data_IF_792252491356
#
_entry.id   IF_792252491356
#
_cell.length_a   1.000
_cell.length_b   1.000
_cell.length_c   1.000
_cell.angle_alpha   90.00
_cell.angle_beta   90.00
_cell.angle_gamma   90.00
#
_symmetry.space_group_name_H-M   'P 1'
#
loop_
_entity.id
_entity.type
_entity.pdbx_description
1 polymer ?
#
# COMPACT_ATOMS: atom_id res chain seq x y z
N UNK A 1 48.68 -1.36 -14.44
CA UNK A 1 48.61 -0.23 -14.94
C UNK A 1 47.24 0.30 -15.50
N UNK A 2 47.03 -0.14 -16.20
CA UNK A 2 45.92 0.54 -16.88
C UNK A 2 44.52 -0.64 -16.33
N UNK A 3 44.66 -1.78 -16.26
CA UNK A 3 43.68 -2.72 -15.89
C UNK A 3 43.38 -2.27 -14.29
N UNK A 4 44.72 -2.15 -13.43
CA UNK A 4 44.28 -2.03 -11.95
C UNK A 4 43.82 -0.48 -11.89
N UNK A 5 43.65 0.48 -12.72
CA UNK A 5 42.93 1.76 -12.45
C UNK A 5 41.37 1.44 -13.39
N UNK A 6 41.20 0.69 -14.04
CA UNK A 6 40.16 0.19 -14.22
C UNK A 6 39.06 -0.29 -13.31
N UNK A 7 39.39 -1.37 -12.66
CA UNK A 7 38.97 -1.81 -11.50
C UNK A 7 38.60 -0.98 -10.08
N UNK A 8 39.44 -0.12 -10.15
CA UNK A 8 39.98 0.81 -9.44
C UNK A 8 38.59 1.62 -9.65
N UNK A 9 38.07 2.34 -10.60
CA UNK A 9 37.21 2.77 -11.15
C UNK A 9 35.85 2.42 -11.34
N UNK A 10 35.78 1.03 -11.57
CA UNK A 10 34.34 0.37 -11.58
C UNK A 10 34.18 0.14 -9.89
N UNK A 11 35.09 -0.33 -8.76
CA UNK A 11 34.93 -0.17 -7.54
C UNK A 11 34.48 0.73 -6.90
N UNK A 12 34.97 2.32 -6.95
CA UNK A 12 34.70 3.43 -6.65
C UNK A 12 33.17 3.97 -7.33
N UNK A 13 32.67 3.52 -8.62
CA UNK A 13 31.53 3.76 -8.81
C UNK A 13 30.63 2.74 -8.63
N UNK A 14 30.98 1.76 -7.61
CA UNK A 14 30.18 0.65 -7.60
C UNK A 14 29.77 1.33 -5.92
N UNK A 15 30.72 1.93 -5.35
CA UNK A 15 30.46 2.28 -3.79
C UNK A 15 30.00 3.68 -4.16
N UNK A 16 30.05 4.57 -5.22
CA UNK A 16 29.50 5.73 -5.29
C UNK A 16 27.62 5.54 -5.53
N UNK A 17 27.90 4.10 -6.58
CA UNK A 17 26.27 3.56 -6.96
C UNK A 17 25.75 3.17 -5.31
N UNK A 18 26.43 2.60 -4.60
CA UNK A 18 25.74 1.66 -3.17
C UNK A 18 25.12 2.87 -2.64
N UNK A 19 25.05 3.96 -2.14
CA UNK A 19 24.26 4.89 -1.25
C UNK A 19 23.02 5.25 -2.26
N UNK A 20 23.87 5.62 -3.32
CA UNK A 20 22.18 6.05 -4.43
C UNK A 20 21.84 4.80 -5.14
N UNK A 21 22.09 3.81 -4.76
CA UNK A 21 21.53 2.54 -5.64
C UNK A 21 20.45 1.59 -4.72
N UNK A 22 20.96 2.14 -3.26
CA UNK A 22 19.45 1.90 -2.50
C UNK A 22 18.33 2.75 -2.76
N UNK A 23 18.05 3.80 -3.12
CA UNK A 23 17.24 4.27 -3.22
C UNK A 23 16.88 4.13 -4.94
N UNK A 24 16.81 3.92 -5.46
CA UNK A 24 17.05 3.47 -7.22
C UNK A 24 16.50 2.04 -7.26
N UNK A 25 17.08 1.20 -6.35
CA UNK A 25 16.80 -0.17 -6.62
C UNK A 25 15.44 -0.08 -5.95
N UNK A 26 14.86 0.08 -4.68
CA UNK A 26 13.45 0.00 -4.19
C UNK A 26 12.21 0.74 -5.34
N UNK A 27 12.67 2.00 -5.88
CA UNK A 27 12.40 2.27 -6.67
C UNK A 27 11.81 1.44 -7.94
N UNK A 28 13.20 0.72 -8.34
CA UNK A 28 13.03 -0.26 -9.74
C UNK A 28 12.40 -1.54 -9.32
N UNK A 29 12.24 -1.80 -8.15
CA UNK A 29 11.39 -2.54 -7.38
C UNK A 29 9.71 -2.62 -7.31
N UNK A 30 9.60 -1.32 -6.95
CA UNK A 30 8.06 -1.19 -7.02
C UNK A 30 7.73 -0.88 -8.27
N UNK A 31 8.46 -0.08 -9.15
CA UNK A 31 7.99 -0.32 -10.65
C UNK A 31 7.78 -1.59 -11.08
N UNK A 32 9.03 -2.22 -10.51
CA UNK A 32 8.75 -4.21 -11.79
C UNK A 32 7.67 -4.27 -10.78
N UNK A 33 7.11 -4.24 -9.29
CA UNK A 33 5.79 -4.87 -8.85
C UNK A 33 4.56 -4.16 -9.40
N UNK A 34 4.64 -3.00 -9.69
CA UNK A 34 3.58 -2.26 -9.95
C UNK A 34 2.75 -3.09 -11.66
N UNK A 35 4.14 -3.39 -12.32
CA UNK A 35 3.99 -3.88 -13.78
C UNK A 35 3.55 -5.09 -14.28
N UNK A 36 3.89 -5.92 -12.70
CA UNK A 36 3.61 -7.33 -12.72
C UNK A 36 2.06 -7.25 -12.21
N UNK A 37 1.40 -6.39 -11.62
CA UNK A 37 -0.07 -6.23 -11.07
C UNK A 37 -0.67 -5.72 -12.43
N UNK A 38 -0.07 -4.43 -13.15
CA UNK A 38 -0.76 -3.79 -14.27
C UNK A 38 -0.99 -4.25 -15.53
N UNK A 39 0.45 -5.74 -15.64
CA UNK A 39 0.80 -6.16 -16.85
C UNK A 39 0.08 -7.47 -17.21
N UNK A 40 -0.74 -8.08 -16.30
CA UNK A 40 -2.19 -8.70 -16.24
C UNK A 40 -3.77 -8.16 -16.34
N UNK A 41 -3.73 -6.83 -16.60
CA UNK A 41 -4.82 -6.05 -16.87
C UNK A 41 -4.50 -5.49 -18.15
N UNK A 42 -3.59 -4.59 -18.28
CA UNK A 42 -3.30 -3.55 -19.41
C UNK A 42 -1.53 -2.93 -19.39
N UNK A 43 -1.26 -3.82 -19.80
CA UNK A 43 0.46 -3.57 -19.67
C UNK A 43 0.96 -2.06 -20.20
N UNK A 44 0.01 -1.07 -20.94
CA UNK A 44 0.38 0.31 -21.20
C UNK A 44 0.19 1.09 -20.02
N UNK A 45 -0.40 0.90 -18.99
CA UNK A 45 -1.13 1.45 -18.06
C UNK A 45 0.03 2.27 -17.02
N UNK A 46 0.85 1.31 -17.17
CA UNK A 46 2.08 1.89 -15.89
C UNK A 46 2.76 3.44 -15.98
N UNK A 47 2.34 3.65 -17.70
CA UNK A 47 2.45 4.80 -17.43
C UNK A 47 1.93 6.07 -16.50
N UNK A 48 0.62 5.70 -16.95
CA UNK A 48 -0.21 6.63 -16.07
C UNK A 48 -0.10 6.90 -14.23
N UNK A 49 0.55 6.45 -14.13
CA UNK A 49 1.07 6.27 -12.29
C UNK A 49 2.57 6.58 -12.40
N UNK A 50 2.56 7.54 -11.45
CA UNK A 50 4.20 8.84 -10.76
C UNK A 50 4.26 7.91 -9.48
N UNK A 51 5.77 7.28 -9.35
CA UNK A 51 6.27 7.07 -8.43
C UNK A 51 7.58 7.67 -7.93
N UNK A 52 7.32 8.24 -7.00
CA UNK A 52 7.91 8.81 -5.76
C UNK A 52 8.35 8.44 -4.35
N UNK A 53 10.20 9.03 -4.45
CA UNK A 53 9.99 9.31 -2.86
C UNK A 53 9.35 10.37 -1.85
N UNK A 54 8.65 9.96 -0.74
CA UNK A 54 8.15 10.74 -0.43
C UNK A 54 9.06 11.76 0.82
N UNK A 55 8.87 12.88 0.43
CA UNK A 55 9.95 13.73 1.30
C UNK A 55 9.44 14.03 2.56
N UNK A 56 10.03 14.64 3.21
CA UNK A 56 9.78 14.78 4.96
C UNK A 56 8.96 16.06 4.80
N UNK A 57 8.55 17.26 4.31
CA UNK A 57 7.87 18.05 3.86
C UNK A 57 6.51 17.16 3.96
N UNK A 58 6.24 16.30 2.45
CA UNK A 58 4.77 15.96 2.30
C UNK A 58 4.44 15.14 3.25
N UNK A 59 5.43 14.06 4.24
CA UNK A 59 5.13 13.34 5.07
C UNK A 59 4.95 13.99 6.32
N UNK A 60 5.16 15.45 6.67
CA UNK A 60 4.55 15.97 7.71
C UNK A 60 2.60 16.50 7.69
N UNK A 61 2.30 16.72 6.00
CA UNK A 61 1.18 16.79 5.13
C UNK A 61 0.35 15.64 6.07
N UNK A 62 0.87 14.33 5.62
CA UNK A 62 0.28 13.09 5.90
C UNK A 62 -0.03 13.12 8.12
N UNK A 63 0.93 13.12 8.48
CA UNK A 63 1.46 13.32 9.81
C UNK A 63 0.19 14.32 10.53
N UNK A 64 -0.18 15.16 9.75
CA UNK A 64 -1.00 16.71 10.09
C UNK A 64 -2.30 16.17 10.35
N UNK A 65 -2.67 14.88 9.26
CA UNK A 65 -3.89 14.62 8.93
C UNK A 65 -4.02 13.23 9.67
N UNK A 66 -3.14 12.36 10.11
CA UNK A 66 -2.81 10.84 10.57
C UNK A 66 -1.78 10.84 11.79
N UNK A 67 -2.18 11.00 13.33
CA UNK A 67 -1.96 11.07 14.26
C UNK A 67 -0.65 9.68 14.60
N UNK A 68 -1.49 8.82 13.94
CA UNK A 68 -0.83 6.84 13.72
C UNK A 68 0.20 7.11 12.86
N UNK A 69 0.61 8.20 12.29
CA UNK A 69 1.43 8.01 10.19
C UNK A 69 2.78 7.93 11.32
N UNK A 70 3.38 6.92 10.20
CA UNK A 70 4.56 6.17 11.24
C UNK A 70 5.63 7.44 10.72
N UNK A 71 6.33 7.68 11.94
CA UNK A 71 7.68 8.62 11.96
C UNK A 71 9.01 7.62 11.36
N UNK A 72 10.02 8.41 10.65
CA UNK A 72 10.97 7.92 10.66
C UNK A 72 11.39 6.87 9.59
N UNK A 73 10.33 6.51 8.57
CA UNK A 73 10.01 5.46 7.62
C UNK A 73 10.07 6.13 6.33
N UNK A 74 10.86 5.00 5.30
CA UNK A 74 10.74 5.65 4.24
C UNK A 74 9.47 5.21 3.15
N UNK A 75 9.13 6.32 2.71
CA UNK A 75 7.64 5.80 1.95
C UNK A 75 7.49 6.00 0.59
N UNK A 76 7.25 5.27 -0.51
CA UNK A 76 6.95 5.52 -1.58
C UNK A 76 5.61 5.99 -2.29
N UNK A 77 5.51 7.03 -2.67
CA UNK A 77 3.90 7.57 -3.58
C UNK A 77 3.99 6.71 -4.86
N UNK A 78 3.00 6.27 -4.88
CA UNK A 78 2.51 5.68 -5.97
C UNK A 78 0.92 6.41 -5.84
N UNK A 79 1.25 7.79 -7.25
CA UNK A 79 -0.07 8.34 -7.46
C UNK A 79 -0.75 8.31 -9.02
N UNK A 80 -1.77 8.35 -9.27
CA UNK A 80 -2.29 8.11 -10.62
C UNK A 80 -2.19 9.86 -11.28
N UNK A 81 -1.63 9.67 -12.59
CA UNK A 81 -1.71 11.22 -12.97
C UNK A 81 -2.53 12.12 -13.26
N UNK A 82 -3.71 10.93 -13.98
CA UNK A 82 -4.57 11.45 -14.46
C UNK A 82 -6.30 11.84 -13.49
N UNK A 83 -6.72 12.79 -13.67
CA UNK A 83 -8.08 12.29 -12.90
C UNK A 83 -8.85 11.46 -13.90
N UNK A 84 -8.32 10.48 -14.88
CA UNK A 84 -9.33 9.42 -15.37
C UNK A 84 -9.23 8.48 -14.57
N UNK A 85 -10.28 8.01 -14.07
CA UNK A 85 -11.05 7.43 -13.23
C UNK A 85 -11.10 5.41 -14.03
N UNK A 86 -9.80 5.75 -14.69
CA UNK A 86 -9.91 4.32 -15.51
C UNK A 86 -9.36 3.10 -15.63
N UNK A 87 -8.56 3.42 -14.89
CA UNK A 87 -7.72 2.08 -14.18
C UNK A 87 -7.46 0.87 -13.16
N UNK A 88 -8.65 0.09 -12.52
CA UNK A 88 -8.08 0.07 -11.16
C UNK A 88 -7.01 -0.68 -11.06
N UNK A 89 -6.29 -0.93 -10.03
CA UNK A 89 -5.35 -1.47 -9.33
C UNK A 89 -5.81 -2.87 -8.92
N UNK A 90 -5.28 -3.53 -9.52
CA UNK A 90 -6.01 -5.19 -8.58
C UNK A 90 -5.12 -5.55 -7.83
N UNK A 91 -4.85 -5.46 -6.55
CA UNK A 91 -3.67 -5.80 -5.36
C UNK A 91 -4.17 -7.18 -4.97
N UNK A 92 -4.84 -7.94 -5.29
CA UNK A 92 -5.11 -8.92 -4.83
C UNK A 92 -3.90 -9.80 -4.16
N UNK A 93 -3.72 -10.97 -4.47
CA UNK A 93 -2.38 -11.78 -3.63
C UNK A 93 -0.96 -11.25 -4.10
N UNK A 94 -1.05 -9.81 -4.89
CA UNK A 94 -0.06 -9.24 -4.79
C UNK A 94 0.40 -8.40 -3.65
N UNK A 95 -0.52 -7.41 -3.33
CA UNK A 95 -0.32 -7.06 -2.15
C UNK A 95 0.90 -7.37 -0.93
N UNK A 96 1.04 -8.74 -0.75
CA UNK A 96 1.96 -9.68 0.29
C UNK A 96 3.21 -9.33 -0.21
N UNK A 97 3.65 -9.12 -1.32
CA UNK A 97 4.79 -8.74 -2.52
C UNK A 97 5.34 -7.47 -2.60
N UNK A 98 4.57 -6.62 -1.96
CA UNK A 98 4.99 -5.15 -1.66
C UNK A 98 6.29 -5.02 -1.31
N UNK A 99 7.68 -4.24 -1.85
CA UNK A 99 8.91 -4.51 -1.48
C UNK A 99 9.19 -3.20 -0.30
N UNK A 100 7.82 -2.61 -0.03
CA UNK A 100 8.17 -1.36 1.13
C UNK A 100 6.89 -0.36 0.88
N UNK A 101 7.15 0.22 2.25
CA UNK A 101 5.87 0.94 2.53
C UNK A 101 5.47 1.76 1.63
N UNK A 102 4.37 1.96 1.47
CA UNK A 102 3.54 2.44 0.17
C UNK A 102 2.45 3.25 0.45
N UNK A 103 2.28 4.67 -0.05
CA UNK A 103 1.25 5.63 -0.26
C UNK A 103 0.77 5.22 -1.40
N UNK A 104 -0.49 4.60 -1.45
CA UNK A 104 -1.18 4.91 -2.85
C UNK A 104 -2.40 6.18 -2.75
N UNK A 105 -2.50 7.08 -3.96
CA UNK A 105 -2.55 8.06 -3.82
C UNK A 105 -3.67 8.39 -5.09
N UNK A 106 -4.77 8.90 -5.07
CA UNK A 106 -5.97 9.06 -6.12
C UNK A 106 -6.28 8.06 -7.10
N UNK A 107 -6.19 6.22 -6.80
CA UNK A 107 -5.98 5.21 -7.19
C UNK A 107 -7.46 4.74 -7.05
N UNK A 108 -8.02 4.11 -7.99
CA UNK A 108 -8.99 3.00 -8.30
C UNK A 108 -8.49 1.82 -7.43
N UNK A 109 -9.09 0.89 -6.23
CA UNK A 109 -8.20 -0.03 -5.61
C UNK A 109 -9.13 -1.44 -6.23
N UNK A 110 -9.34 -2.36 -5.97
CA UNK A 110 -9.48 -3.42 -6.04
C UNK A 110 -8.53 -4.34 -5.29
N UNK A 111 -8.79 -4.65 -4.21
CA UNK A 111 -8.50 -5.35 -2.55
C UNK A 111 -9.16 -6.37 -2.07
N UNK A 112 -8.88 -7.68 -2.72
CA UNK A 112 -9.36 -8.68 -2.12
C UNK A 112 -8.58 -9.76 -2.03
N UNK A 113 -8.48 -10.65 -0.84
CA UNK A 113 -7.36 -11.68 -0.35
C UNK A 113 -8.35 -12.09 0.80
N UNK A 114 -8.52 -13.25 0.08
CA UNK A 114 -8.63 -14.72 1.02
C UNK A 114 -7.86 -16.04 0.97
N UNK A 115 -7.52 -15.94 2.15
CA UNK A 115 -6.27 -16.79 2.14
C UNK A 115 -6.83 -18.48 3.31
N UNK A 116 -8.08 -18.19 2.84
CA UNK A 116 -8.74 -19.15 3.31
C UNK A 116 -9.14 -20.94 2.82
N UNK A 117 -8.49 -20.51 1.10
CA UNK A 117 -8.90 -21.26 0.41
C UNK A 117 -7.60 -22.42 -0.02
N UNK A 118 -6.46 -21.78 0.79
CA UNK A 118 -5.32 -22.87 0.94
C UNK A 118 -5.69 -23.72 1.73
N UNK A 119 -5.82 -25.09 1.81
CA UNK A 119 -5.55 -26.51 2.34
C UNK A 119 -4.65 -26.60 3.03
N UNK A 120 -3.82 -25.43 3.93
CA UNK A 120 -2.28 -25.84 5.37
C UNK A 120 -2.79 -24.30 5.72
N UNK A 121 -3.50 -24.75 7.00
CA UNK A 121 -3.48 -23.98 8.16
C UNK A 121 -2.35 -23.11 9.22
N UNK A 122 -0.80 -23.77 8.20
CA UNK A 122 0.10 -23.43 8.50
C UNK A 122 0.65 -21.88 7.31
N UNK A 123 0.66 -21.59 7.05
CA UNK A 123 0.92 -20.66 6.12
C UNK A 123 -0.04 -19.19 6.15
N UNK A 124 -0.57 -18.61 7.11
CA UNK A 124 -1.41 -17.28 7.12
C UNK A 124 -0.22 -15.86 6.15
N UNK A 125 -0.58 -15.49 5.44
CA UNK A 125 -0.13 -15.06 4.59
C UNK A 125 0.45 -13.56 5.31
N UNK A 126 1.94 -12.90 5.21
CA UNK A 126 1.68 -11.65 6.48
C UNK A 126 2.24 -10.59 5.24
N UNK A 127 1.99 -9.72 5.56
CA UNK A 127 2.01 -8.43 4.84
C UNK A 127 3.35 -7.71 6.26
N UNK A 128 4.42 -7.07 5.72
CA UNK A 128 5.49 -7.07 6.12
C UNK A 128 5.59 -4.84 6.08
N UNK A 129 4.79 -4.30 5.44
CA UNK A 129 5.51 -3.05 4.86
C UNK A 129 3.93 -2.23 5.49
N UNK A 130 4.15 -1.07 5.83
CA UNK A 130 3.44 -0.21 5.81
C UNK A 130 2.36 0.04 4.68
N UNK A 131 0.54 -0.04 4.75
CA UNK A 131 0.09 0.62 3.15
C UNK A 131 -0.86 1.34 3.78
N UNK A 132 -0.50 2.49 2.80
CA UNK A 132 -1.75 3.94 3.33
C UNK A 132 -2.26 3.84 2.18
N UNK A 133 -3.29 4.18 2.03
CA UNK A 133 -4.58 4.66 0.65
C UNK A 133 -5.02 5.88 1.39
N UNK A 134 -4.80 6.65 0.04
CA UNK A 134 -5.47 8.14 0.19
C UNK A 134 -6.01 8.74 -0.60
N UNK A 135 -7.34 9.15 -0.31
CA UNK A 135 -8.04 9.52 -1.41
C UNK A 135 -8.43 8.70 -2.54
N UNK A 136 -8.12 7.75 -2.11
CA UNK A 136 -8.74 6.32 -3.17
C UNK A 136 -10.24 5.89 -2.95
N UNK A 137 -10.49 5.18 -4.35
CA UNK A 137 -11.68 4.33 -4.38
C UNK A 137 -11.82 3.07 -4.51
N UNK A 138 -12.84 2.37 -3.51
CA UNK A 138 -12.92 1.01 -3.41
C UNK A 138 -14.09 0.34 -4.44
N UNK A 139 -14.37 0.27 -5.68
CA UNK A 139 -15.44 0.19 -6.40
C UNK A 139 -16.24 -1.54 -5.74
N UNK A 140 -15.20 -2.29 -5.87
CA UNK A 140 -15.80 -3.34 -5.65
C UNK A 140 -15.64 -3.74 -3.37
N UNK A 141 -15.85 -4.79 -3.11
CA UNK A 141 -15.92 -5.65 -1.74
C UNK A 141 -14.42 -5.38 -1.99
N UNK A 142 -14.26 -4.39 -0.84
CA UNK A 142 -12.95 -4.71 0.32
C UNK A 142 -13.13 -6.18 1.20
N UNK A 143 -12.21 -7.26 0.62
CA UNK A 143 -12.06 -8.36 1.18
C UNK A 143 -11.13 -8.77 2.03
N UNK A 144 -9.96 -8.83 3.16
CA UNK A 144 -9.04 -9.06 3.67
C UNK A 144 -9.42 -10.26 4.70
N UNK A 145 -9.25 -11.66 4.75
CA UNK A 145 -9.06 -12.78 5.75
C UNK A 145 -8.13 -13.47 5.16
N UNK A 146 -7.50 -14.02 6.75
CA UNK A 146 -6.74 -14.81 7.61
C UNK A 146 -5.35 -14.11 6.92
N UNK A 147 -5.37 -13.02 7.34
CA UNK A 147 -3.97 -12.11 6.58
C UNK A 147 -3.01 -11.49 8.52
N UNK A 148 -1.77 -11.80 8.45
CA UNK A 148 -1.27 -10.58 9.27
C UNK A 148 -0.49 -9.63 8.96
N UNK A 149 -0.90 -8.38 9.39
CA UNK A 149 -0.38 -7.32 9.22
C UNK A 149 0.63 -7.01 10.12
N UNK A 150 2.14 -7.06 9.84
CA UNK A 150 3.39 -6.56 10.74
C UNK A 150 3.31 -5.26 11.24
N UNK A 151 2.83 -4.35 9.66
CA UNK A 151 2.76 -3.05 9.98
C UNK A 151 1.41 -2.22 9.92
N UNK A 152 0.96 -0.97 9.91
CA UNK A 152 -0.11 -0.40 9.89
C UNK A 152 -0.88 -0.31 8.43
N UNK A 153 -2.20 -0.37 8.75
CA UNK A 153 -2.70 -0.39 7.10
C UNK A 153 -3.83 0.54 7.88
N UNK A 154 -3.57 1.37 6.44
CA UNK A 154 -4.75 2.99 6.67
C UNK A 154 -5.42 3.32 5.76
N UNK A 155 -6.75 3.63 5.77
CA UNK A 155 -7.20 4.57 4.80
C UNK A 155 -7.98 5.59 5.22
N UNK A 156 -7.52 6.93 4.58
CA UNK A 156 -7.46 8.18 4.78
C UNK A 156 -8.34 8.77 3.43
N UNK A 157 -9.64 9.52 3.48
CA UNK A 157 -10.61 10.12 2.89
C UNK A 157 -10.60 9.08 1.55
N UNK A 158 -10.76 8.21 1.99
CA UNK A 158 -11.12 7.03 0.86
C UNK A 158 -12.90 6.09 1.11
N UNK A 159 -12.96 6.40 -0.22
CA UNK A 159 -14.65 5.75 -1.12
C UNK A 159 -14.74 4.77 -0.91
N UNK A 160 -15.76 3.81 -0.33
CA UNK A 160 -16.38 2.61 -0.62
C UNK A 160 -17.50 2.72 -1.34
N UNK A 161 -17.23 1.55 -1.80
CA UNK A 161 -18.51 1.81 -2.95
C UNK A 161 -19.32 0.43 -2.74
N UNK A 162 -18.71 -0.58 -1.57
CA UNK A 162 -19.68 -2.05 -1.51
C UNK A 162 -18.79 -2.72 -0.32
N UNK A 163 -19.31 -3.86 0.36
CA UNK A 163 -19.04 -4.15 1.97
C UNK A 163 -17.59 -4.31 1.98
N UNK A 164 -17.48 -3.51 3.35
CA UNK A 164 -15.87 -4.13 3.92
C UNK A 164 -15.82 -5.46 4.75
N UNK A 165 -15.26 -6.39 4.26
CA UNK A 165 -15.05 -7.35 5.27
C UNK A 165 -13.81 -7.73 5.47
N UNK A 166 -13.67 -7.54 6.84
CA UNK A 166 -11.83 -7.87 7.26
C UNK A 166 -12.35 -8.15 8.19
N UNK A 167 -11.93 -9.77 8.36
CA UNK A 167 -12.11 -10.69 9.56
C UNK A 167 -10.81 -12.09 9.54
N UNK A 168 -10.85 -12.85 10.91
CA UNK A 168 -9.68 -13.78 10.82
C UNK A 168 -8.67 -13.54 10.73
N UNK A 169 -8.21 -11.25 10.67
CA UNK A 169 -7.14 -11.56 10.59
C UNK A 169 -6.36 -10.75 11.87
N UNK A 170 -4.59 -10.61 11.78
CA UNK A 170 -4.23 -10.00 13.25
C UNK A 170 -3.14 -8.90 12.38
N UNK A 171 -3.24 -8.02 13.20
CA UNK A 171 -2.87 -6.41 13.34
C UNK A 171 -2.09 -6.66 14.34
N UNK A 172 -0.82 -6.68 14.07
CA UNK A 172 0.16 -6.64 14.88
C UNK A 172 0.53 -5.12 15.00
N UNK A 173 -0.18 -4.08 14.25
CA UNK A 173 0.31 -2.62 14.75
C UNK A 173 -1.14 -2.49 14.80
N UNK A 174 -1.02 -0.78 13.93
CA UNK A 174 -2.29 -0.48 13.67
C UNK A 174 -3.78 -0.60 12.48
N UNK A 175 -4.65 -0.44 12.87
CA UNK A 175 -5.89 -0.51 11.52
C UNK A 175 -6.73 0.70 11.68
N UNK A 176 -6.48 1.87 10.95
CA UNK A 176 -6.69 3.24 10.50
C UNK A 176 -7.70 3.92 9.50
N UNK A 177 -8.95 4.01 9.56
CA UNK A 177 -10.00 4.59 9.54
C UNK A 177 -10.32 5.82 9.39
N UNK A 178 -9.45 6.86 8.52
CA UNK A 178 -9.54 8.50 8.75
C UNK A 178 -10.69 9.31 7.62
N UNK A 179 -11.87 10.20 7.74
CA UNK A 179 -12.27 10.90 7.31
C UNK A 179 -13.14 10.42 5.38
N UNK A 180 -13.06 8.51 5.93
CA UNK A 180 -13.78 7.49 4.97
C UNK A 180 -14.94 7.52 5.48
N UNK A 181 -16.03 7.54 3.95
CA UNK A 181 -17.40 7.38 3.39
C UNK A 181 -17.78 6.50 2.12
N UNK A 182 -18.98 5.93 2.26
CA UNK A 182 -19.67 5.47 0.85
C UNK A 182 -19.82 6.57 -0.44
N UNK A 183 -20.44 6.04 -1.07
CA UNK A 183 -20.59 6.64 -2.45
C UNK A 183 -21.58 7.54 -2.44
N UNK A 184 -22.58 7.07 -1.33
CA UNK A 184 -23.84 7.70 -1.72
C UNK A 184 -24.26 8.97 -0.47
N UNK A 185 -24.21 8.14 0.75
CA UNK A 185 -24.38 8.94 2.12
C UNK A 185 -23.33 9.31 2.69
N UNK A 186 -22.28 9.52 2.69
CA UNK A 186 -21.17 9.78 3.21
C UNK A 186 -20.91 8.78 4.19
N UNK A 187 -21.77 7.79 4.37
CA UNK A 187 -21.08 6.73 5.50
C UNK A 187 -20.69 5.62 4.94
N UNK A 188 -19.99 4.91 5.85
CA UNK A 188 -19.48 3.06 5.57
C UNK A 188 -20.78 2.27 5.70
N UNK A 189 -21.72 2.11 4.98
CA UNK A 189 -23.11 0.90 5.17
C UNK A 189 -22.82 -0.24 5.47
N UNK A 190 -21.87 -1.04 5.29
CA UNK A 190 -21.45 -2.27 5.79
C UNK A 190 -19.80 -2.45 6.43
N UNK A 191 -19.36 -2.66 7.38
CA UNK A 191 -18.03 -2.69 7.98
C UNK A 191 -18.37 -3.94 9.03
N UNK A 192 -17.73 -5.06 8.45
CA UNK A 192 -17.47 -6.35 9.29
C UNK A 192 -16.27 -6.76 9.17
N UNK A 193 -16.05 -7.11 10.69
CA UNK A 193 -15.10 -6.49 11.37
C UNK A 193 -14.73 -7.69 12.41
N UNK A 194 -15.05 -9.22 12.44
CA UNK A 194 -15.40 -10.35 13.06
C UNK A 194 -14.02 -11.29 13.24
N UNK A 195 -13.74 -11.73 14.33
CA UNK A 195 -12.70 -12.72 14.76
C UNK A 195 -11.58 -11.78 14.42
N UNK A 196 -10.99 -10.67 14.24
CA UNK A 196 -9.74 -9.94 14.21
C UNK A 196 -9.02 -10.03 15.84
N UNK A 197 -7.76 -10.50 15.56
CA UNK A 197 -6.96 -9.79 16.98
C UNK A 197 -6.28 -8.97 16.45
N UNK A 198 -6.10 -7.68 17.49
CA UNK A 198 -5.41 -6.26 17.27
C UNK A 198 -4.78 -6.20 18.59
N UNK A 199 -3.24 -6.36 18.29
CA UNK A 199 -2.29 -5.58 19.26
C UNK A 199 -2.17 -4.37 18.94
N UNK A 200 -1.56 -3.56 17.95
CA UNK A 200 -1.80 -2.01 17.83
C UNK A 200 -3.42 -1.58 18.11
N UNK A 201 -4.04 -0.25 17.47
CA UNK A 201 -4.92 0.15 17.94
C UNK A 201 -5.59 0.17 16.73
N UNK A 202 -7.19 -0.67 16.68
CA UNK A 202 -8.04 0.33 15.74
C UNK A 202 -8.70 1.63 15.95
N UNK A 203 -8.59 2.80 15.01
CA UNK A 203 -8.80 3.39 15.19
C UNK A 203 -9.51 4.28 13.80
N UNK A 204 -10.53 5.15 14.31
CA UNK A 204 -11.73 5.38 13.37
C UNK A 204 -11.57 7.09 13.81
N UNK A 205 -11.56 7.89 12.90
CA UNK A 205 -11.78 9.26 12.95
C UNK A 205 -12.49 9.67 11.66
N UNK A 206 -13.87 10.43 12.16
CA UNK A 206 -14.39 10.99 11.07
C UNK A 206 -15.00 10.38 10.23
N UNK A 207 -15.19 9.10 10.28
CA UNK A 207 -16.23 8.71 9.31
C UNK A 207 -17.45 8.12 10.20
N UNK A 208 -18.15 7.86 9.00
CA UNK A 208 -19.73 7.85 9.99
C UNK A 208 -20.24 6.27 8.91
N UNK A 209 -20.28 5.27 10.21
CA UNK A 209 -20.50 3.72 10.15
C UNK A 209 -21.86 3.76 10.89
N UNK A 210 -23.01 2.88 9.99
CA UNK A 210 -24.21 2.45 9.85
C UNK A 210 -24.21 1.22 10.83
#
# INVERSE_FOLDING_TARGET
>A
MIKETLEKILNTLEKCCEETHQNHKSEYQIRRWLFDILSKNNPNNIKEYDISILNEDKQNDFRQQDELFPRNEKWYLVCNKEDSKTDTLLLCDKIKDIPCNVIFNNCNIDLHIDESKGVKKDNTETIKNHLYFYNCAFEKSLNLKNIIFEKTLTFNQCVFYNNLEIYQNQFLDHLVFINCHDNQDKKITSLDLQENEFKGYFFIKNCAIE
#
